data_IF_189723569006
#
_entry.id   IF_189723569006
#
_cell.length_a   1.000
_cell.length_b   1.000
_cell.length_c   1.000
_cell.angle_alpha   90.00
_cell.angle_beta   90.00
_cell.angle_gamma   90.00
#
_symmetry.space_group_name_H-M   'P 1'
#
loop_
_entity.id
_entity.type
_entity.pdbx_description
1 polymer ?
#
# COMPACT_ATOMS: atom_id res chain seq x y z
N UNK A 1 -11.93 -8.14 -12.98
CA UNK A 1 -11.39 -7.38 -13.41
C UNK A 1 -11.65 -5.95 -13.98
N UNK A 2 -11.98 -4.91 -13.70
CA UNK A 2 -12.33 -3.73 -14.45
C UNK A 2 -11.67 -3.29 -15.36
N UNK A 3 -11.60 -3.48 -16.94
CA UNK A 3 -10.36 -2.87 -17.87
C UNK A 3 -10.79 -1.44 -18.05
N UNK A 4 -11.15 -0.33 -16.71
CA UNK A 4 -11.22 1.17 -16.85
C UNK A 4 -10.27 1.83 -17.93
N UNK A 5 -9.00 1.23 -17.83
CA UNK A 5 -8.06 2.35 -18.09
C UNK A 5 -7.35 2.73 -16.94
N UNK A 6 -7.75 2.98 -15.73
CA UNK A 6 -7.02 3.44 -14.66
C UNK A 6 -5.20 2.85 -14.40
N UNK A 7 -5.62 1.47 -14.18
CA UNK A 7 -3.95 1.60 -13.99
C UNK A 7 -3.40 2.08 -14.98
N UNK A 8 -3.46 1.65 -15.96
CA UNK A 8 -2.18 2.08 -17.49
C UNK A 8 -2.50 3.73 -17.19
N UNK A 9 -3.40 4.24 -17.16
CA UNK A 9 -2.97 5.74 -16.97
C UNK A 9 -2.17 6.31 -15.79
N UNK A 10 -2.45 5.75 -14.68
CA UNK A 10 -1.63 5.68 -13.38
C UNK A 10 0.05 5.71 -13.50
N UNK A 11 0.47 4.50 -14.08
CA UNK A 11 1.50 4.05 -14.60
C UNK A 11 2.14 4.73 -15.15
N UNK A 12 1.41 5.65 -16.36
CA UNK A 12 2.00 6.53 -17.31
C UNK A 12 2.36 7.69 -16.57
N UNK A 13 1.30 8.21 -15.45
CA UNK A 13 2.09 9.32 -15.04
C UNK A 13 2.86 9.06 -14.17
N UNK A 14 2.66 8.12 -12.68
CA UNK A 14 4.04 8.03 -13.05
C UNK A 14 5.52 7.75 -13.29
N UNK A 15 5.81 7.21 -14.53
CA UNK A 15 6.70 7.29 -14.88
C UNK A 15 7.04 8.42 -15.60
N UNK A 16 6.20 9.41 -16.29
CA UNK A 16 6.44 10.53 -16.42
C UNK A 16 7.15 11.61 -15.48
N UNK A 17 6.45 11.26 -14.25
CA UNK A 17 7.09 11.87 -13.23
C UNK A 17 8.33 11.73 -12.65
N UNK A 18 8.48 10.33 -12.78
CA UNK A 18 9.66 10.04 -11.90
C UNK A 18 11.25 9.95 -13.17
N UNK A 19 10.77 10.29 -14.78
CA UNK A 19 11.32 10.10 -15.49
C UNK A 19 12.12 11.77 -15.65
N UNK A 20 11.31 12.63 -15.12
CA UNK A 20 11.59 14.29 -14.70
C UNK A 20 12.19 14.31 -13.26
N UNK A 21 12.61 13.01 -12.44
CA UNK A 21 13.41 13.20 -11.62
C UNK A 21 12.38 13.30 -10.19
N UNK A 22 11.35 13.60 -10.36
CA UNK A 22 10.86 13.60 -8.97
C UNK A 22 10.59 12.64 -8.32
N UNK A 23 10.66 12.76 -7.17
CA UNK A 23 10.26 10.87 -6.03
C UNK A 23 8.80 10.89 -6.23
N UNK A 24 8.62 9.95 -6.45
CA UNK A 24 7.22 9.82 -6.62
C UNK A 24 6.43 8.58 -5.77
N UNK A 25 5.74 8.84 -4.84
CA UNK A 25 4.83 7.15 -3.82
C UNK A 25 3.59 7.00 -5.01
N UNK A 26 2.81 6.05 -4.32
CA UNK A 26 1.89 5.54 -4.72
C UNK A 26 0.72 5.30 -3.63
N UNK A 27 -0.26 5.39 -3.76
CA UNK A 27 -1.41 4.39 -2.97
C UNK A 27 -2.40 4.20 -3.87
N UNK A 28 -3.06 2.73 -3.60
CA UNK A 28 -3.95 1.94 -4.76
C UNK A 28 -5.26 1.22 -4.06
N UNK A 29 -6.13 2.20 -3.95
CA UNK A 29 -7.30 1.77 -2.61
C UNK A 29 -7.88 0.95 -3.63
N UNK A 30 -8.30 -0.52 -2.48
CA UNK A 30 -8.87 -1.76 -2.94
C UNK A 30 -10.29 -1.84 -2.84
N UNK A 31 -10.87 -1.70 -3.98
CA UNK A 31 -12.13 -1.79 -3.68
C UNK A 31 -12.77 -3.46 -3.76
N UNK A 32 -12.29 -4.20 -3.14
CA UNK A 32 -12.26 -5.85 -3.24
C UNK A 32 -12.53 -6.19 -1.71
N UNK A 33 -14.27 -6.47 -1.81
CA UNK A 33 -14.71 -6.64 -0.24
C UNK A 33 -13.79 -7.61 1.11
N UNK A 34 -13.52 -8.93 -0.31
CA UNK A 34 -12.56 -9.86 0.68
C UNK A 34 -11.27 -9.50 0.17
N UNK A 35 -10.73 -8.28 0.04
CA UNK A 35 -9.39 -8.14 0.12
C UNK A 35 -7.83 -8.03 1.74
N UNK A 36 -7.58 -8.94 1.64
CA UNK A 36 -6.45 -9.37 2.78
C UNK A 36 -5.26 -9.34 2.21
N UNK A 37 -4.30 -8.72 2.60
CA UNK A 37 -2.85 -9.11 2.62
C UNK A 37 -2.05 -10.31 3.45
N UNK A 38 -2.56 -9.93 4.69
CA UNK A 38 -2.23 -10.89 5.78
C UNK A 38 -3.55 -11.68 5.60
N UNK A 39 -2.72 -13.50 5.63
CA UNK A 39 -4.25 -14.16 5.33
C UNK A 39 -4.70 -15.04 6.81
N UNK A 40 -5.77 -16.01 6.69
CA UNK A 40 -5.25 -16.85 8.01
C UNK A 40 -4.10 -17.93 7.78
N UNK A 41 -3.84 -17.92 9.02
CA UNK A 41 -2.29 -18.91 9.14
C UNK A 41 -0.99 -18.82 8.99
N UNK A 42 -0.74 -17.47 8.40
CA UNK A 42 0.71 -16.98 8.27
C UNK A 42 1.15 -16.61 9.43
N UNK A 43 2.53 -16.63 10.09
CA UNK A 43 3.34 -16.21 11.17
C UNK A 43 2.73 -14.28 11.47
N UNK A 44 2.10 -13.72 10.28
CA UNK A 44 1.97 -12.20 10.96
C UNK A 44 0.20 -12.10 11.25
N UNK A 45 -0.23 -13.14 10.72
CA UNK A 45 -1.95 -13.14 11.13
C UNK A 45 -1.50 -13.84 12.84
N UNK A 46 -1.12 -14.62 13.01
CA UNK A 46 -0.79 -15.27 14.30
C UNK A 46 -0.20 -14.59 15.29
N UNK A 47 0.47 -13.85 14.60
CA UNK A 47 1.00 -12.29 15.40
C UNK A 47 -0.15 -11.52 15.64
N UNK A 48 -1.07 -11.13 15.29
CA UNK A 48 -2.16 -10.42 15.19
C UNK A 48 -3.23 -11.25 16.03
N UNK A 49 -3.85 -12.77 15.89
CA UNK A 49 -4.49 -13.66 16.90
C UNK A 49 -3.61 -13.38 18.27
N UNK A 50 -2.13 -13.54 18.45
CA UNK A 50 -2.04 -12.96 19.78
C UNK A 50 -2.03 -11.95 20.45
N UNK A 51 -2.96 -10.86 19.95
CA UNK A 51 -2.92 -9.20 20.62
C UNK A 51 -2.17 -8.30 19.85
N UNK A 52 -0.91 -8.60 19.06
CA UNK A 52 -0.51 -6.93 17.88
C UNK A 52 -1.36 -6.57 17.88
N UNK A 53 -1.25 -4.72 18.40
CA UNK A 53 -2.11 -3.96 17.74
C UNK A 53 -1.53 -3.26 16.16
N UNK A 54 -0.19 -3.75 15.77
CA UNK A 54 0.21 -3.35 14.70
C UNK A 54 1.16 -4.83 14.43
N UNK A 55 1.37 -4.88 13.12
CA UNK A 55 2.46 -5.58 12.54
C UNK A 55 3.26 -5.75 12.01
N UNK A 56 4.74 -5.87 11.01
CA UNK A 56 5.39 -5.50 10.53
C UNK A 56 5.75 -7.35 10.00
N UNK A 57 5.55 -7.01 8.58
CA UNK A 57 6.43 -8.17 7.87
C UNK A 57 7.74 -7.61 7.15
N UNK A 58 8.98 -8.21 7.66
CA UNK A 58 10.12 -7.73 6.72
C UNK A 58 10.88 -8.86 6.66
N UNK A 59 11.13 -8.31 5.13
CA UNK A 59 11.89 -9.54 4.01
C UNK A 59 13.32 -9.30 3.78
N UNK A 60 13.76 -9.62 2.87
CA UNK A 60 15.32 -9.35 2.13
C UNK A 60 14.96 -8.49 0.82
N UNK A 61 13.41 -8.35 0.43
CA UNK A 61 13.25 -7.64 -0.60
C UNK A 61 11.79 -6.50 -0.05
N UNK A 62 11.75 -6.41 0.98
CA UNK A 62 10.48 -5.63 1.16
C UNK A 62 10.04 -5.75 2.82
N UNK A 63 9.29 -4.23 3.34
CA UNK A 63 8.60 -4.29 4.47
C UNK A 63 7.33 -4.08 4.54
N UNK A 64 6.61 -4.51 5.19
CA UNK A 64 5.19 -4.48 4.95
C UNK A 64 4.65 -4.20 6.61
N UNK A 65 3.88 -2.62 7.12
CA UNK A 65 3.01 -2.43 7.75
C UNK A 65 1.85 -3.01 7.59
N UNK A 66 1.33 -3.67 8.78
CA UNK A 66 0.07 -4.00 8.31
C UNK A 66 -0.96 -3.39 9.43
N UNK A 67 -1.42 -2.43 9.45
CA UNK A 67 -2.36 -1.71 10.04
C UNK A 67 -3.58 -2.69 9.61
N UNK A 68 -4.76 -2.89 10.81
CA UNK A 68 -5.70 -4.13 11.19
C UNK A 68 -7.46 -3.32 10.67
N UNK A 69 -6.67 -1.90 9.92
CA UNK A 69 -7.90 -0.99 10.00
C UNK A 69 -7.60 0.08 8.46
N UNK A 70 -8.91 0.44 8.30
CA UNK A 70 -8.48 1.58 7.21
C UNK A 70 -8.35 2.58 8.06
N UNK A 71 -7.58 3.29 7.38
CA UNK A 71 -6.64 4.62 7.50
C UNK A 71 -7.26 5.83 6.69
N UNK A 72 -7.23 6.81 7.43
CA UNK A 72 -7.61 7.73 6.76
C UNK A 72 -6.51 8.00 5.61
N UNK A 73 -7.02 9.08 4.14
CA UNK A 73 -5.92 9.75 3.50
C UNK A 73 -4.56 10.16 3.79
N UNK A 74 -4.97 11.06 4.62
CA UNK A 74 -4.39 12.08 5.70
C UNK A 74 -3.14 11.09 6.78
N UNK A 75 -3.68 10.36 7.00
CA UNK A 75 -3.19 9.42 7.71
C UNK A 75 -2.06 8.53 7.22
N UNK A 76 -2.38 7.93 5.76
CA UNK A 76 -1.66 7.37 5.02
C UNK A 76 -0.46 8.14 4.26
N UNK A 77 -0.69 9.59 4.14
CA UNK A 77 0.12 10.37 3.74
C UNK A 77 1.29 10.91 4.19
N UNK A 78 1.17 10.72 6.01
CA UNK A 78 2.10 10.94 6.65
C UNK A 78 3.03 9.83 6.90
N UNK A 79 3.18 8.85 5.72
CA UNK A 79 4.14 8.11 5.55
C UNK A 79 4.90 8.29 4.87
N UNK A 80 4.62 9.51 3.73
CA UNK A 80 5.49 9.84 2.40
C UNK A 80 5.86 10.95 2.83
N UNK A 81 7.72 11.07 1.91
CA UNK A 81 8.25 12.12 2.18
C UNK A 81 8.70 12.06 0.27
N UNK A 82 7.60 11.53 -0.62
CA UNK A 82 7.93 11.76 -2.03
C UNK A 82 7.66 13.35 -2.43
N UNK A 83 8.16 13.87 -3.64
CA UNK A 83 7.41 15.04 -3.72
C UNK A 83 5.98 14.77 -4.83
N UNK A 84 5.43 14.09 -5.09
CA UNK A 84 4.48 13.90 -5.54
C UNK A 84 3.77 12.03 -5.37
N UNK A 85 2.29 12.05 -4.59
CA UNK A 85 1.91 10.73 -4.17
C UNK A 85 0.68 10.81 -5.23
N UNK A 86 0.75 9.82 -6.38
CA UNK A 86 -0.56 9.49 -6.84
C UNK A 86 -1.60 8.38 -6.41
N UNK A 87 -2.60 8.39 -6.30
CA UNK A 87 -3.58 8.12 -5.38
C UNK A 87 -4.83 7.27 -6.56
#
# INVERSE_FOLDING_TARGET
ITQSGKTNTVEKIIGELSGRCYSVGSVKDIHFEAFAIDTPGTNTYRHRQAGASLVTARGLKETDILFPVSLSIEKILEFYDQDWVVL
#
